data_IF_062576967349
#
_entry.id   IF_062576967349
#
_cell.length_a   1.000
_cell.length_b   1.000
_cell.length_c   1.000
_cell.angle_alpha   90.00
_cell.angle_beta   90.00
_cell.angle_gamma   90.00
#
_symmetry.space_group_name_H-M   'P 1'
#
loop_
_entity.id
_entity.type
_entity.pdbx_description
1 polymer ?
#
# COMPACT_ATOMS: atom_id res chain seq x y z
N UNK A 1 3.36 9.49 -1.71
CA UNK A 1 1.80 8.98 -2.52
C UNK A 1 1.47 8.74 -1.28
N UNK A 2 -0.17 9.48 -1.30
CA UNK A 2 -1.10 9.16 -0.12
C UNK A 2 -1.62 7.62 -0.36
N UNK A 3 -1.44 6.98 1.25
CA UNK A 3 -1.47 5.24 1.33
C UNK A 3 -3.29 5.28 0.82
N UNK A 4 -3.93 5.61 0.57
CA UNK A 4 -5.81 5.96 0.35
C UNK A 4 -5.41 5.54 -1.35
N UNK A 5 -4.60 6.27 -2.15
CA UNK A 5 -4.60 6.06 -3.44
C UNK A 5 -3.98 4.58 -4.05
N UNK A 6 -2.67 3.94 -3.46
CA UNK A 6 -2.41 2.71 -3.79
C UNK A 6 -3.64 1.71 -3.22
N UNK A 7 -4.07 1.75 -1.96
CA UNK A 7 -4.78 1.04 -1.75
C UNK A 7 -6.45 0.60 -2.54
N UNK A 8 -6.58 1.79 -2.88
CA UNK A 8 -7.85 2.14 -4.21
C UNK A 8 -7.13 1.25 -5.82
N UNK A 9 -6.23 1.67 -6.22
CA UNK A 9 -5.56 0.43 -7.12
C UNK A 9 -5.70 -0.47 -6.61
N UNK A 10 -5.56 -1.04 -5.52
CA UNK A 10 -5.33 -2.77 -5.26
C UNK A 10 -6.11 -3.42 -5.49
N UNK A 11 -7.43 -2.61 -4.53
CA UNK A 11 -9.16 -2.90 -4.70
C UNK A 11 -9.43 -2.99 -6.22
N UNK A 12 -9.21 -1.89 -7.17
CA UNK A 12 -9.38 -1.61 -8.30
C UNK A 12 -9.42 -2.94 -9.01
N UNK A 13 -7.67 -3.18 -9.19
CA UNK A 13 -6.95 -4.40 -10.20
C UNK A 13 -7.70 -5.47 -9.12
N UNK A 14 -7.55 -5.90 -7.68
CA UNK A 14 -8.72 -6.85 -7.43
C UNK A 14 -9.85 -7.50 -7.68
N UNK A 15 -10.68 -6.49 -8.12
CA UNK A 15 -11.79 -6.43 -8.62
C UNK A 15 -12.23 -6.57 -9.61
N UNK A 16 -11.49 -6.12 -10.98
CA UNK A 16 -11.69 -6.33 -11.87
C UNK A 16 -10.59 -7.41 -12.55
N UNK A 17 -9.49 -7.71 -12.04
CA UNK A 17 -8.33 -8.89 -12.80
C UNK A 17 -8.78 -10.10 -12.24
N UNK A 18 -9.72 -10.56 -11.15
CA UNK A 18 -10.41 -11.83 -10.49
C UNK A 18 -11.42 -12.53 -11.44
N UNK A 19 -11.98 -11.90 -12.61
CA UNK A 19 -12.52 -12.28 -13.72
C UNK A 19 -12.12 -12.72 -14.87
N UNK A 20 -10.44 -11.98 -15.10
CA UNK A 20 -9.83 -12.82 -15.96
C UNK A 20 -9.70 -13.97 -16.34
N UNK A 21 -9.59 -14.42 -17.95
CA UNK A 21 -9.28 -16.37 -18.12
C UNK A 21 -7.77 -15.83 -17.70
N UNK A 22 -7.29 -17.64 -17.61
CA UNK A 22 -5.89 -17.58 -16.96
C UNK A 22 -5.34 -17.01 -18.08
N UNK A 23 -5.50 -17.06 -19.25
CA UNK A 23 -4.73 -17.05 -20.33
C UNK A 23 -4.65 -15.32 -19.95
N UNK A 24 -5.09 -14.47 -20.09
CA UNK A 24 -5.32 -13.19 -19.78
C UNK A 24 -4.99 -12.75 -18.48
N UNK A 25 -4.86 -13.61 -17.27
CA UNK A 25 -3.82 -13.22 -16.24
C UNK A 25 -2.43 -13.30 -17.21
N UNK A 26 -1.93 -13.97 -17.92
CA UNK A 26 -0.80 -14.55 -17.99
C UNK A 26 -0.05 -13.21 -18.61
N UNK A 27 -0.95 -12.25 -19.56
CA UNK A 27 -0.30 -11.10 -20.02
C UNK A 27 -1.54 -10.17 -19.96
N UNK A 28 -1.12 -9.31 -18.83
CA UNK A 28 -1.57 -8.07 -18.25
C UNK A 28 -1.44 -6.85 -19.71
N UNK A 29 -1.00 -6.72 -20.02
CA UNK A 29 -0.26 -5.41 -21.32
C UNK A 29 -1.42 -5.70 -22.62
N UNK A 30 -2.12 -7.03 -22.97
CA UNK A 30 -3.33 -7.72 -23.99
C UNK A 30 -4.68 -7.19 -23.98
N UNK A 31 -4.94 -6.98 -22.55
CA UNK A 31 -6.31 -7.01 -21.80
C UNK A 31 -6.77 -5.85 -22.01
N UNK A 32 -8.18 -5.67 -22.73
CA UNK A 32 -8.76 -4.72 -22.76
C UNK A 32 -10.07 -4.53 -21.62
N UNK A 33 -9.18 -3.24 -21.11
CA UNK A 33 -9.61 -2.52 -20.05
C UNK A 33 -11.44 -2.38 -20.02
N UNK A 34 -11.80 -1.98 -21.18
CA UNK A 34 -13.16 -1.53 -21.37
C UNK A 34 -14.00 -2.97 -21.50
N UNK A 35 -13.97 -3.69 -21.99
CA UNK A 35 -14.47 -5.67 -21.90
C UNK A 35 -14.77 -5.77 -20.36
N UNK A 36 -13.44 -5.65 -19.78
CA UNK A 36 -13.28 -5.95 -17.75
C UNK A 36 -14.25 -4.86 -17.27
N UNK A 37 -14.28 -3.83 -17.44
CA UNK A 37 -14.99 -3.03 -16.75
C UNK A 37 -16.96 -3.40 -17.59
N UNK A 38 -17.17 -3.59 -18.39
CA UNK A 38 -18.58 -3.49 -18.35
C UNK A 38 -18.94 -5.15 -18.33
N UNK A 39 -18.08 -6.36 -18.34
CA UNK A 39 -18.20 -7.80 -17.75
C UNK A 39 -18.44 -7.80 -16.17
N UNK A 40 -17.57 -6.70 -15.50
CA UNK A 40 -17.78 -6.47 -13.97
C UNK A 40 -19.36 -5.65 -13.72
N UNK A 41 -19.36 -4.80 -14.82
CA UNK A 41 -20.81 -4.07 -14.72
C UNK A 41 -22.20 -4.98 -15.00
N UNK A 42 -21.79 -5.84 -15.92
CA UNK A 42 -22.84 -6.75 -16.16
C UNK A 42 -23.38 -7.70 -14.53
N UNK A 43 -22.14 -7.51 -13.94
CA UNK A 43 -22.11 -9.25 -12.86
C UNK A 43 -22.44 -8.03 -11.59
N UNK A 44 -22.29 -6.84 -11.40
CA UNK A 44 -22.53 -6.46 -10.28
C UNK A 44 -23.65 -4.89 -10.25
N UNK A 45 -25.08 -5.71 -10.17
CA UNK A 45 -25.97 -4.14 -10.97
C UNK A 45 -25.79 -3.39 -9.46
N UNK A 46 -25.01 -3.60 -8.59
CA UNK A 46 -25.46 -2.97 -6.95
C UNK A 46 -24.21 -2.05 -7.57
N UNK A 47 -23.19 -1.59 -8.29
CA UNK A 47 -22.26 -0.87 -8.82
C UNK A 47 -22.43 0.42 -9.20
N UNK A 48 -22.18 1.40 -8.32
CA UNK A 48 -22.82 2.89 -9.04
C UNK A 48 -21.88 3.29 -10.28
N UNK A 49 -21.95 3.81 -11.65
CA UNK A 49 -21.60 4.07 -12.42
C UNK A 49 -20.21 4.60 -12.34
N UNK A 50 -20.26 5.61 -11.31
CA UNK A 50 -19.12 6.68 -10.57
C UNK A 50 -17.95 5.51 -10.25
N UNK A 51 -18.32 4.72 -9.19
CA UNK A 51 -17.10 3.14 -9.23
C UNK A 51 -16.83 2.55 -9.92
N UNK A 52 -17.32 2.45 -10.82
CA UNK A 52 -16.95 1.82 -12.12
C UNK A 52 -16.06 2.70 -12.86
N UNK A 53 -16.07 3.70 -13.11
CA UNK A 53 -15.66 5.44 -14.10
C UNK A 53 -14.00 4.83 -13.16
N UNK A 54 -14.12 4.76 -11.78
CA UNK A 54 -13.14 5.00 -10.83
C UNK A 54 -11.88 3.66 -11.07
N UNK A 55 -12.44 3.14 -11.24
CA UNK A 55 -12.05 1.67 -11.25
C UNK A 55 -11.57 1.67 -12.20
N UNK A 56 -12.07 1.62 -13.75
CA UNK A 56 -11.48 2.18 -14.93
C UNK A 56 -10.39 2.86 -14.96
N UNK A 57 -9.95 3.99 -14.76
CA UNK A 57 -9.34 5.00 -14.55
C UNK A 57 -7.96 4.12 -13.48
N UNK A 58 -7.93 4.11 -12.61
CA UNK A 58 -7.30 3.29 -11.64
C UNK A 58 -6.57 2.45 -12.50
N UNK A 59 -7.56 1.36 -12.89
CA UNK A 59 -6.63 0.22 -13.63
C UNK A 59 -5.32 0.58 -14.77
N UNK A 60 -6.50 1.18 -15.72
CA UNK A 60 -5.38 2.14 -16.41
C UNK A 60 -4.32 2.54 -16.62
N UNK A 61 -4.38 3.83 -15.50
CA UNK A 61 -3.30 4.20 -14.69
C UNK A 61 -2.05 3.03 -14.08
N UNK A 62 -2.70 2.12 -13.63
CA UNK A 62 -1.87 1.14 -12.93
C UNK A 62 -1.14 0.15 -14.03
N UNK A 63 -1.91 -0.11 -15.33
CA UNK A 63 -1.30 -1.07 -16.37
C UNK A 63 -0.61 0.02 -17.14
N UNK A 64 -0.35 1.02 -17.52
CA UNK A 64 0.19 1.66 -17.92
C UNK A 64 1.63 2.34 -16.80
N UNK A 65 2.14 2.44 -15.49
CA UNK A 65 2.88 2.58 -14.73
C UNK A 65 3.17 1.24 -14.93
N UNK A 66 2.93 0.41 -15.09
CA UNK A 66 3.66 -1.21 -15.05
C UNK A 66 4.06 -1.63 -16.44
N UNK A 67 3.50 -1.12 -17.67
CA UNK A 67 4.36 -1.19 -18.79
C UNK A 67 5.52 -0.03 -19.19
N UNK A 68 5.40 1.04 -18.33
CA UNK A 68 6.40 2.13 -18.10
C UNK A 68 7.62 1.42 -17.56
N UNK A 69 7.70 1.12 -16.13
CA UNK A 69 8.44 0.04 -15.50
C UNK A 69 8.74 -1.09 -16.09
N UNK A 70 8.37 -1.62 -17.26
CA UNK A 70 8.80 -2.62 -17.33
C UNK A 70 9.62 -2.62 -18.95
N UNK A 71 9.53 -0.87 -19.49
CA UNK A 71 10.12 -0.82 -20.68
C UNK A 71 11.46 -0.24 -20.02
N UNK A 72 11.44 0.70 -18.56
CA UNK A 72 12.92 1.17 -18.59
C UNK A 72 12.74 1.32 -16.82
N UNK A 73 13.32 0.12 -16.22
CA UNK A 73 13.34 -0.10 -14.95
C UNK A 73 14.01 1.12 -14.29
N UNK A 74 15.15 1.26 -14.74
CA UNK A 74 16.25 2.58 -14.05
C UNK A 74 15.92 4.14 -14.18
N UNK A 75 14.91 4.24 -15.21
CA UNK A 75 14.52 5.50 -15.81
C UNK A 75 12.72 6.08 -14.50
N UNK A 76 12.33 4.92 -14.39
CA UNK A 76 10.51 4.74 -13.98
C UNK A 76 11.29 6.02 -12.35
N UNK A 77 10.10 6.77 -13.00
CA UNK A 77 9.53 7.63 -11.48
C UNK A 77 8.36 7.53 -11.36
N UNK A 78 8.07 7.34 -10.08
CA UNK A 78 6.33 6.78 -9.86
C UNK A 78 5.24 8.28 -9.84
N UNK A 79 4.59 8.25 -10.60
CA UNK A 79 3.74 9.43 -10.48
C UNK A 79 3.18 9.88 -8.83
N UNK A 80 3.64 11.16 -8.30
CA UNK A 80 3.75 11.39 -7.33
C UNK A 80 4.55 11.46 -6.31
N UNK A 81 5.57 10.66 -6.59
CA UNK A 81 6.96 11.42 -6.22
C UNK A 81 7.33 12.91 -5.78
N UNK A 82 7.57 13.53 -7.24
CA UNK A 82 7.34 14.72 -7.48
C UNK A 82 6.28 15.66 -7.55
N UNK A 83 6.16 16.36 -6.68
CA UNK A 83 4.88 17.66 -6.08
C UNK A 83 4.53 18.55 -7.09
N UNK A 84 4.61 17.97 -8.48
CA UNK A 84 4.16 18.49 -9.39
C UNK A 84 2.38 19.00 -9.17
N UNK A 85 1.86 19.45 -8.14
CA UNK A 85 0.94 19.84 -8.25
C UNK A 85 0.32 20.06 -9.99
N UNK A 86 -0.58 19.78 -10.44
CA UNK A 86 -0.92 20.08 -11.98
C UNK A 86 -1.40 21.67 -11.49
N UNK A 87 -0.46 22.69 -12.00
CA UNK A 87 -0.89 24.31 -12.29
C UNK A 87 -2.00 23.87 -13.13
N UNK A 88 -3.83 24.47 -11.85
CA UNK A 88 -4.60 25.21 -12.60
C UNK A 88 -5.07 26.16 -12.71
N UNK A 89 -4.90 26.54 -14.27
CA UNK A 89 -4.69 28.28 -14.46
C UNK A 89 -6.31 28.89 -13.46
N UNK A 90 -6.05 30.07 -13.45
CA UNK A 90 -7.30 30.56 -12.27
C UNK A 90 -8.58 31.05 -13.02
N UNK A 91 -9.24 30.66 -12.88
CA UNK A 91 -10.89 31.00 -12.94
C UNK A 91 -11.48 31.97 -11.96
N UNK A 92 -11.38 33.22 -11.81
CA UNK A 92 -12.04 34.47 -11.48
C UNK A 92 -13.56 34.08 -10.39
N UNK A 93 -12.88 34.27 -9.00
CA UNK A 93 -14.16 35.02 -8.10
C UNK A 93 -15.30 34.98 -7.91
N UNK A 94 -16.26 34.76 -7.02
CA UNK A 94 -16.19 35.54 -5.59
C UNK A 94 -16.34 34.56 -4.50
N UNK A 95 -16.05 34.80 -3.36
CA UNK A 95 -15.77 35.01 -2.23
C UNK A 95 -17.49 35.59 -1.55
N UNK A 96 -18.17 35.24 -0.67
CA UNK A 96 -19.47 35.49 0.42
C UNK A 96 -18.91 34.74 1.89
N UNK A 97 -18.67 35.96 2.64
CA UNK A 97 -18.39 35.72 3.77
C UNK A 97 -19.63 35.93 4.33
N UNK A 98 -19.28 34.77 5.79
CA UNK A 98 -20.31 34.76 7.75
C UNK A 98 -19.99 34.09 8.13
N UNK A 99 -18.64 34.11 9.30
CA UNK A 99 -18.98 34.59 10.52
C UNK A 99 -19.83 33.48 11.18
N UNK A 100 -19.30 33.33 11.98
CA UNK A 100 -19.79 33.11 13.56
C UNK A 100 -19.23 32.58 14.43
N UNK A 101 -18.91 33.46 15.93
CA UNK A 101 -18.62 33.14 17.07
C UNK A 101 -19.69 31.82 17.96
N UNK A 102 -18.46 32.02 19.12
CA UNK A 102 -18.11 30.94 20.24
C UNK A 102 -18.51 30.09 20.41
N UNK A 103 -17.24 29.87 21.21
CA UNK A 103 -17.31 29.18 22.82
C UNK A 103 -17.57 28.12 23.49
N UNK A 104 -17.15 27.23 24.51
CA UNK A 104 -17.33 26.60 25.67
C UNK A 104 -15.68 25.60 25.92
N UNK A 105 -14.96 25.73 26.38
CA UNK A 105 -14.80 25.45 27.82
C UNK A 105 -14.88 23.73 28.23
N UNK A 106 -13.53 23.48 28.71
CA UNK A 106 -12.64 22.94 29.40
C UNK A 106 -13.34 21.36 30.63
N UNK A 107 -12.13 20.65 30.80
CA UNK A 107 -12.27 20.44 31.42
C UNK A 107 -10.59 19.45 32.25
N UNK A 108 -10.40 19.80 32.82
CA UNK A 108 -8.94 18.79 33.42
C UNK A 108 -8.92 17.38 33.44
N UNK A 109 -7.48 16.49 34.20
CA UNK A 109 -6.96 16.19 34.97
C UNK A 109 -5.44 15.96 34.44
N UNK A 110 -4.67 16.14 35.46
CA UNK A 110 -3.61 16.34 35.85
C UNK A 110 -2.71 14.23 35.81
N UNK A 111 -1.61 14.53 35.21
CA UNK A 111 -0.35 14.06 35.68
C UNK A 111 -0.10 12.79 36.30
N UNK A 112 1.20 12.14 35.79
CA UNK A 112 2.18 12.61 36.57
C UNK A 112 3.63 11.79 35.63
N UNK A 113 4.75 12.22 35.38
CA UNK A 113 5.93 11.78 35.00
C UNK A 113 5.82 10.20 35.24
N UNK A 114 7.08 9.76 34.84
CA UNK A 114 8.55 10.30 34.16
C UNK A 114 9.46 8.85 33.70
N UNK A 115 10.45 9.24 32.77
CA UNK A 115 11.60 8.48 32.02
C UNK A 115 11.88 9.21 30.70
N UNK A 116 12.61 9.59 30.25
CA UNK A 116 13.45 9.87 29.31
C UNK A 116 14.40 8.24 28.83
N UNK A 117 14.47 8.00 27.60
CA UNK A 117 15.36 7.39 27.04
C UNK A 117 15.36 7.91 25.10
N UNK A 118 16.41 8.68 24.86
CA UNK A 118 16.49 9.01 23.88
C UNK A 118 17.28 7.72 22.93
N UNK A 119 16.64 7.35 21.89
CA UNK A 119 16.86 6.56 20.96
C UNK A 119 15.86 6.67 19.71
N UNK A 120 16.00 7.10 18.73
CA UNK A 120 15.22 7.38 17.63
C UNK A 120 14.42 5.79 17.19
N UNK A 121 13.48 5.58 18.12
CA UNK A 121 12.30 4.39 18.09
C UNK A 121 11.97 4.69 16.65
N UNK A 122 12.29 4.04 15.62
CA UNK A 122 11.78 3.77 14.15
C UNK A 122 10.11 3.25 14.50
N UNK A 123 9.38 4.32 14.20
CA UNK A 123 7.49 3.87 14.44
C UNK A 123 7.09 3.47 13.46
N UNK A 124 7.77 2.38 13.19
CA UNK A 124 7.02 1.12 12.64
C UNK A 124 5.44 0.92 13.01
N UNK A 125 4.46 1.26 12.63
CA UNK A 125 3.10 0.90 13.03
C UNK A 125 3.13 -0.50 13.39
N UNK A 126 2.77 -1.10 14.84
CA UNK A 126 3.05 -2.48 15.26
C UNK A 126 1.61 -3.27 14.30
N UNK A 127 0.94 -2.50 13.82
CA UNK A 127 -0.57 -3.13 12.97
C UNK A 127 -0.19 -3.72 11.74
N UNK A 128 1.32 -3.16 11.19
CA UNK A 128 1.87 -4.02 9.93
C UNK A 128 2.64 -5.18 10.08
N UNK A 129 3.07 -5.38 11.21
CA UNK A 129 3.92 -6.86 11.19
C UNK A 129 3.34 -7.94 12.12
N UNK A 130 3.65 -9.24 11.24
CA UNK A 130 2.73 -10.33 11.66
C UNK A 130 4.35 -10.89 12.71
N UNK A 131 3.72 -11.75 13.88
CA UNK A 131 4.47 -12.38 14.97
C UNK A 131 4.32 -13.55 14.75
N UNK A 132 5.16 -14.49 14.23
CA UNK A 132 5.10 -16.05 13.87
C UNK A 132 6.05 -16.88 14.83
N UNK A 133 5.67 -18.47 15.52
CA UNK A 133 6.53 -18.64 16.44
C UNK A 133 6.48 -19.92 15.15
N UNK A 134 8.02 -20.11 15.47
CA UNK A 134 8.55 -21.61 14.39
C UNK A 134 9.78 -22.32 15.44
N UNK A 135 9.07 -23.49 15.46
CA UNK A 135 10.17 -24.50 16.38
C UNK A 135 11.25 -25.23 15.61
N UNK A 136 12.16 -24.44 16.21
CA UNK A 136 13.25 -24.57 15.12
C UNK A 136 14.51 -26.07 16.06
N UNK A 137 13.89 -26.11 17.01
CA UNK A 137 14.48 -27.33 18.10
C UNK A 137 13.12 -27.77 19.11
N UNK A 138 13.41 -28.75 19.20
CA UNK A 138 12.31 -29.96 19.99
C UNK A 138 12.12 -28.86 21.34
N UNK A 139 13.40 -28.30 22.07
CA UNK A 139 13.39 -27.06 23.49
C UNK A 139 13.34 -25.69 23.05
N UNK A 140 13.36 -25.79 21.94
CA UNK A 140 13.66 -23.63 21.28
C UNK A 140 12.26 -23.47 20.51
N UNK A 141 11.26 -22.76 21.05
CA UNK A 141 10.65 -22.18 19.64
C UNK A 141 11.22 -20.70 19.72
N UNK A 142 11.69 -20.44 18.33
CA UNK A 142 12.26 -18.88 17.78
C UNK A 142 10.93 -18.29 17.64
N UNK A 143 10.87 -16.71 17.82
CA UNK A 143 10.02 -16.25 17.80
C UNK A 143 10.37 -14.92 16.20
N UNK A 144 9.72 -14.72 15.48
CA UNK A 144 9.71 -14.25 13.85
C UNK A 144 8.83 -12.90 13.82
N UNK A 145 8.97 -12.07 13.54
CA UNK A 145 8.07 -10.86 12.95
C UNK A 145 8.70 -10.52 11.59
N UNK A 146 7.29 -10.78 11.14
CA UNK A 146 8.09 -10.28 9.71
C UNK A 146 7.23 -9.12 9.58
N UNK A 147 7.09 -8.12 8.30
CA UNK A 147 6.09 -7.48 7.59
C UNK A 147 5.07 -8.64 7.18
N UNK A 148 3.87 -8.14 6.84
CA UNK A 148 2.63 -8.68 6.16
C UNK A 148 2.42 -8.61 5.01
N UNK A 149 3.65 -7.53 4.03
CA UNK A 149 4.19 -7.38 3.03
C UNK A 149 5.57 -8.09 2.55
N UNK A 150 5.96 -8.90 3.19
CA UNK A 150 7.21 -9.63 2.58
C UNK A 150 7.11 -10.10 1.44
N UNK A 151 7.94 -9.77 0.73
CA UNK A 151 8.55 -10.17 -0.65
C UNK A 151 9.37 -11.57 -0.29
N UNK A 152 9.59 -12.60 -1.86
CA UNK A 152 10.39 -13.38 -1.58
C UNK A 152 11.64 -13.09 -1.55
N UNK A 153 11.95 -11.97 -2.22
CA UNK A 153 13.45 -11.34 -2.55
C UNK A 153 14.01 -10.70 -1.20
N UNK A 154 13.01 -10.08 0.06
CA UNK A 154 13.58 -9.62 0.85
C UNK A 154 13.40 -11.33 2.09
N UNK A 155 12.82 -11.86 2.01
CA UNK A 155 13.13 -13.20 2.76
C UNK A 155 14.34 -14.07 2.62
N UNK A 156 14.69 -14.16 0.95
CA UNK A 156 16.17 -14.63 0.70
C UNK A 156 16.92 -13.92 1.12
N UNK A 157 17.17 -12.58 1.57
CA UNK A 157 18.07 -11.43 2.03
C UNK A 157 17.73 -11.81 3.44
N UNK A 158 16.78 -12.31 4.43
CA UNK A 158 16.86 -12.33 6.07
C UNK A 158 17.27 -13.66 5.84
N UNK A 159 17.25 -14.91 5.27
CA UNK A 159 17.42 -16.23 4.87
C UNK A 159 19.28 -15.88 4.93
N UNK A 160 19.25 -15.28 3.93
CA UNK A 160 21.13 -15.15 3.76
C UNK A 160 21.88 -14.72 5.37
N UNK A 161 21.06 -13.47 5.45
CA UNK A 161 21.33 -12.71 6.93
C UNK A 161 21.50 -13.62 8.34
N UNK A 162 20.44 -13.99 8.68
CA UNK A 162 20.69 -15.12 9.19
C UNK A 162 21.69 -16.85 9.09
N UNK A 163 21.85 -16.83 8.24
CA UNK A 163 22.93 -18.28 7.55
C UNK A 163 24.23 -17.55 8.17
N UNK A 164 24.49 -15.97 7.84
CA UNK A 164 25.86 -15.25 8.09
C UNK A 164 26.22 -15.33 9.29
N UNK A 165 25.30 -15.27 10.21
CA UNK A 165 25.06 -15.29 11.68
C UNK A 165 25.39 -16.68 12.53
N UNK A 166 24.92 -18.07 11.95
CA UNK A 166 24.66 -19.29 12.18
C UNK A 166 26.07 -19.22 12.05
N UNK A 167 26.51 -19.84 13.25
CA UNK A 167 27.80 -20.65 13.81
C UNK A 167 27.19 -21.93 14.15
N UNK A 168 28.15 -22.73 13.09
CA UNK A 168 27.70 -24.35 13.23
C UNK A 168 28.76 -25.01 14.61
N UNK A 169 28.28 -24.57 15.90
CA UNK A 169 28.63 -25.40 16.97
C UNK A 169 28.75 -27.28 16.69
N UNK A 170 29.64 -27.71 16.22
CA UNK A 170 30.38 -29.29 16.41
C UNK A 170 30.73 -29.18 17.80
N UNK A 171 29.91 -30.15 18.40
CA UNK A 171 30.30 -30.51 19.36
C UNK A 171 31.55 -31.87 19.26
N UNK A 172 33.19 -31.47 19.89
CA UNK A 172 33.84 -32.51 19.72
C UNK A 172 33.28 -33.66 20.94
#
# INVERSE_FOLDING_TARGET
>A
MKFQTARGWRVAASKLLDDLSEMEKNDIRTVDIDVVVRKLANRNSELSPRSLNDYRSRLRIAIQEFVTWCSDPAGYKPRGLNGKVSTKQPSVQPKISSDRTASKEQVRSSATETSQTLNPKVIVDASDSLDLSYPLRPDFLARVAIPRDLTTLEAKRLGAFLLAIAIDHKPE
#
